data_IF_029957272214
#
_entry.id   IF_029957272214
#
_cell.length_a   1.000
_cell.length_b   1.000
_cell.length_c   1.000
_cell.angle_alpha   90.00
_cell.angle_beta   90.00
_cell.angle_gamma   90.00
#
_symmetry.space_group_name_H-M   'P 1'
#
loop_
_entity.id
_entity.type
_entity.pdbx_description
1 polymer ?
#
# COMPACT_ATOMS: atom_id res chain seq x y z
N UNK A 1 42.08 43.61 -98.07
CA UNK A 1 42.16 42.55 -97.91
C UNK A 1 42.52 42.09 -96.95
N UNK A 2 41.73 41.38 -95.86
CA UNK A 2 40.96 40.80 -95.68
C UNK A 2 39.87 40.72 -94.31
N UNK A 3 38.80 40.48 -94.61
CA UNK A 3 38.14 40.17 -93.52
C UNK A 3 38.45 38.71 -92.76
N UNK A 4 38.03 39.04 -91.21
CA UNK A 4 37.54 37.62 -90.35
C UNK A 4 36.95 37.61 -89.20
N UNK A 5 35.70 37.15 -89.41
CA UNK A 5 34.36 37.61 -88.42
C UNK A 5 34.99 35.87 -87.03
N UNK A 6 35.06 36.23 -86.32
CA UNK A 6 34.98 34.94 -85.25
C UNK A 6 34.48 35.33 -83.95
N UNK A 7 33.14 34.60 -84.02
CA UNK A 7 32.16 34.43 -82.86
C UNK A 7 32.65 33.59 -81.94
N UNK A 8 32.48 34.05 -80.38
CA UNK A 8 33.04 32.94 -79.13
C UNK A 8 31.86 33.34 -77.77
N UNK A 9 30.80 32.49 -78.32
CA UNK A 9 29.96 32.03 -77.25
C UNK A 9 30.38 31.61 -75.58
N UNK A 10 29.55 32.68 -74.70
CA UNK A 10 29.79 32.30 -73.23
C UNK A 10 29.02 31.51 -73.08
N UNK A 11 30.02 30.30 -73.02
CA UNK A 11 29.72 29.56 -72.19
C UNK A 11 30.14 29.68 -70.48
N UNK A 12 28.94 29.27 -70.06
CA UNK A 12 28.74 29.78 -68.14
C UNK A 12 29.73 28.47 -67.50
N UNK A 13 30.52 29.06 -67.12
CA UNK A 13 31.53 27.98 -66.18
C UNK A 13 30.68 27.15 -65.06
N UNK A 14 30.47 25.94 -64.99
CA UNK A 14 29.95 24.87 -64.22
C UNK A 14 30.68 24.59 -62.47
N UNK A 15 31.82 25.26 -62.53
CA UNK A 15 32.43 24.93 -61.00
C UNK A 15 32.26 26.70 -59.99
N UNK A 16 31.55 27.47 -59.93
CA UNK A 16 31.29 28.28 -59.53
C UNK A 16 30.24 28.25 -58.67
N UNK A 17 30.61 26.99 -57.33
CA UNK A 17 29.38 27.22 -56.46
C UNK A 17 29.11 28.90 -55.78
N UNK A 18 28.08 29.25 -55.59
CA UNK A 18 27.65 30.90 -54.83
C UNK A 18 28.10 30.45 -53.01
N UNK A 19 28.98 31.28 -52.83
CA UNK A 19 29.22 31.27 -51.42
C UNK A 19 28.29 31.10 -50.39
N UNK A 20 26.92 31.93 -50.94
CA UNK A 20 26.09 32.50 -50.05
C UNK A 20 25.16 30.56 -50.10
N UNK A 21 25.60 30.15 -51.29
CA UNK A 21 24.75 28.44 -51.54
C UNK A 21 24.88 27.27 -50.65
N UNK A 22 26.55 27.87 -50.43
CA UNK A 22 27.66 27.32 -49.05
C UNK A 22 27.09 26.97 -48.16
N UNK A 23 27.11 28.43 -47.64
CA UNK A 23 26.29 29.15 -45.94
C UNK A 23 25.18 28.99 -45.89
N UNK A 24 24.31 28.53 -46.91
CA UNK A 24 22.63 28.30 -46.82
C UNK A 24 22.65 26.62 -46.50
N UNK A 25 23.60 25.74 -47.13
CA UNK A 25 23.95 24.47 -46.51
C UNK A 25 24.37 24.43 -45.58
N UNK A 26 25.45 25.01 -45.12
CA UNK A 26 25.49 24.39 -43.74
C UNK A 26 24.79 24.87 -42.43
N UNK A 27 24.12 26.05 -43.15
CA UNK A 27 23.01 26.67 -42.10
C UNK A 27 22.02 25.66 -42.03
N UNK A 28 21.62 25.19 -43.19
CA UNK A 28 20.17 23.92 -43.40
C UNK A 28 20.56 22.38 -42.14
N UNK A 29 22.04 22.26 -43.00
CA UNK A 29 22.55 20.98 -42.41
C UNK A 29 22.63 21.32 -40.78
N UNK A 30 22.72 22.08 -40.41
CA UNK A 30 23.21 22.72 -39.12
C UNK A 30 21.45 23.11 -38.27
N UNK A 31 20.70 23.44 -39.11
CA UNK A 31 19.26 23.07 -38.80
C UNK A 31 18.75 21.94 -38.51
N UNK A 32 18.63 21.05 -39.47
CA UNK A 32 18.44 19.64 -39.31
C UNK A 32 18.86 18.98 -38.22
N UNK A 33 20.18 19.54 -37.65
CA UNK A 33 20.91 18.87 -36.66
C UNK A 33 20.04 19.13 -35.25
N UNK A 34 19.94 20.16 -35.60
CA UNK A 34 19.33 20.69 -34.31
C UNK A 34 18.09 20.56 -33.99
N UNK A 35 16.82 20.03 -35.16
CA UNK A 35 15.84 19.23 -35.10
C UNK A 35 15.91 17.86 -34.66
N UNK A 36 16.55 17.10 -35.43
CA UNK A 36 16.86 15.90 -34.83
C UNK A 36 17.51 15.49 -33.33
N UNK A 37 18.59 16.43 -33.22
CA UNK A 37 18.90 16.62 -31.11
C UNK A 37 17.62 17.16 -30.71
N UNK A 38 16.53 17.82 -30.90
CA UNK A 38 15.72 18.08 -30.42
C UNK A 38 14.61 17.27 -29.98
N UNK A 39 14.38 16.27 -31.32
CA UNK A 39 12.76 15.24 -31.31
C UNK A 39 13.85 14.05 -30.36
N UNK A 40 15.03 14.07 -30.02
CA UNK A 40 15.45 12.51 -29.23
C UNK A 40 15.74 13.13 -28.22
N UNK A 41 15.77 14.68 -27.50
CA UNK A 41 15.96 15.24 -26.59
C UNK A 41 13.92 14.96 -25.80
N UNK A 42 13.48 15.10 -26.08
CA UNK A 42 11.84 15.45 -26.28
C UNK A 42 11.49 13.76 -26.29
N UNK A 43 11.72 12.93 -26.74
CA UNK A 43 11.64 11.25 -26.68
C UNK A 43 11.94 10.84 -25.80
N UNK A 44 13.32 11.37 -25.30
CA UNK A 44 13.97 11.24 -23.74
C UNK A 44 13.57 11.22 -22.64
N UNK A 45 12.80 12.62 -22.66
CA UNK A 45 12.25 13.72 -21.25
C UNK A 45 10.87 12.79 -21.26
N UNK A 46 10.17 12.65 -22.74
CA UNK A 46 8.79 12.15 -22.63
C UNK A 46 9.07 10.38 -21.86
N UNK A 47 9.87 9.63 -22.53
CA UNK A 47 10.36 8.17 -22.10
C UNK A 47 10.38 7.95 -20.56
N UNK A 48 11.24 9.07 -19.56
CA UNK A 48 11.81 9.03 -18.70
C UNK A 48 10.32 9.75 -17.89
N UNK A 49 9.74 10.57 -18.16
CA UNK A 49 8.19 10.69 -17.51
C UNK A 49 7.11 9.28 -17.82
N UNK A 50 7.18 8.70 -18.70
CA UNK A 50 6.20 7.37 -19.26
C UNK A 50 6.36 6.68 -18.29
N UNK A 51 7.73 6.41 -17.80
CA UNK A 51 8.06 4.97 -16.88
C UNK A 51 7.62 5.52 -15.37
N UNK A 52 7.06 6.57 -15.32
CA UNK A 52 6.98 6.98 -13.80
C UNK A 52 5.56 7.21 -13.24
N UNK A 53 4.52 7.38 -14.73
CA UNK A 53 3.21 7.29 -14.24
C UNK A 53 2.36 6.01 -15.07
N UNK A 54 3.08 4.77 -14.80
CA UNK A 54 2.74 3.31 -15.37
C UNK A 54 2.29 2.30 -14.20
N UNK A 55 2.30 3.22 -13.13
CA UNK A 55 1.07 2.49 -11.74
C UNK A 55 0.51 3.23 -11.02
N UNK A 56 -0.83 3.49 -11.64
CA UNK A 56 -1.92 4.25 -11.32
C UNK A 56 -3.08 3.29 -12.01
N UNK A 57 -2.90 2.83 -13.09
CA UNK A 57 -3.93 2.23 -14.23
C UNK A 57 -4.45 0.82 -14.00
N UNK A 58 -3.31 -0.18 -13.28
CA UNK A 58 -3.58 -1.45 -12.51
C UNK A 58 -4.85 -1.77 -11.32
N UNK A 59 -4.72 -1.01 -10.62
CA UNK A 59 -6.06 -0.88 -9.54
C UNK A 59 -7.73 -0.84 -9.51
N UNK A 60 -7.95 -0.28 -11.15
CA UNK A 60 -9.46 0.20 -11.10
C UNK A 60 -10.13 -1.29 -11.92
N UNK A 61 -9.01 -2.13 -12.15
CA UNK A 61 -9.67 -3.52 -13.35
C UNK A 61 -10.12 -4.66 -12.90
N UNK A 62 -9.89 -5.15 -11.50
CA UNK A 62 -9.96 -5.93 -10.47
C UNK A 62 -11.27 -6.14 -9.53
N UNK A 63 -11.64 -4.84 -9.87
CA UNK A 63 -13.38 -4.87 -8.64
C UNK A 63 -14.48 -5.13 -10.19
N UNK A 64 -15.48 -6.06 -10.28
CA UNK A 64 -16.23 -6.94 -11.35
C UNK A 64 -15.66 -7.70 -12.19
N UNK A 65 -15.98 -9.22 -12.30
CA UNK A 65 -16.97 -9.97 -12.02
C UNK A 65 -16.92 -10.96 -11.81
N UNK A 66 -15.56 -11.76 -10.76
CA UNK A 66 -15.28 -12.98 -10.33
C UNK A 66 -15.19 -13.81 -8.75
N UNK A 67 -15.57 -12.71 -8.19
CA UNK A 67 -15.71 -13.51 -6.93
C UNK A 67 -17.38 -13.66 -6.81
N UNK A 68 -17.14 -15.48 -7.46
CA UNK A 68 -18.29 -15.91 -6.56
C UNK A 68 -18.48 -16.02 -5.09
N UNK A 69 -19.19 -15.71 -4.40
CA UNK A 69 -19.37 -15.58 -2.79
C UNK A 69 -19.09 -17.19 -2.03
N UNK A 70 -17.50 -17.31 -1.54
CA UNK A 70 -17.62 -18.32 -0.93
C UNK A 70 -18.53 -18.44 0.00
N UNK A 71 -19.68 -19.55 0.04
CA UNK A 71 -20.63 -19.81 1.14
C UNK A 71 -20.06 -20.09 2.35
N UNK A 72 -19.31 -19.27 3.18
CA UNK A 72 -19.11 -18.94 4.24
C UNK A 72 -20.36 -18.36 4.68
N UNK A 73 -21.28 -18.87 4.75
CA UNK A 73 -22.77 -19.14 5.56
C UNK A 73 -22.35 -19.59 6.81
N UNK A 74 -21.91 -18.92 7.64
CA UNK A 74 -22.31 -18.92 9.32
C UNK A 74 -23.36 -18.11 9.40
N UNK A 75 -24.24 -18.77 9.45
CA UNK A 75 -25.97 -18.46 9.61
C UNK A 75 -25.46 -17.60 10.84
N UNK A 76 -25.23 -16.66 11.46
CA UNK A 76 -25.42 -15.64 12.52
C UNK A 76 -26.86 -15.19 11.78
N UNK A 77 -27.91 -15.47 12.97
CA UNK A 77 -29.20 -14.21 13.24
C UNK A 77 -28.94 -13.23 12.83
N UNK A 78 -29.21 -12.80 11.69
CA UNK A 78 -29.12 -11.47 11.06
C UNK A 78 -29.15 -10.77 12.29
N UNK A 79 -27.48 -10.31 12.32
CA UNK A 79 -26.74 -10.13 13.33
C UNK A 79 -26.86 -8.43 13.50
N UNK A 80 -26.32 -8.35 14.92
CA UNK A 80 -26.35 -6.97 15.99
C UNK A 80 -25.27 -6.18 14.62
N UNK A 81 -24.28 -7.12 14.04
CA UNK A 81 -22.94 -6.64 13.49
C UNK A 81 -23.31 -6.01 12.01
N UNK A 82 -22.44 -5.67 11.76
CA UNK A 82 -22.73 -5.46 10.24
C UNK A 82 -22.26 -6.26 9.05
N UNK A 83 -22.38 -6.16 8.02
CA UNK A 83 -21.39 -6.68 6.97
C UNK A 83 -20.77 -7.19 7.09
N UNK A 84 -19.78 -8.55 6.69
CA UNK A 84 -18.19 -8.89 7.05
C UNK A 84 -17.71 -8.54 8.44
N UNK A 85 -18.48 -8.07 9.97
CA UNK A 85 -18.12 -8.14 11.23
C UNK A 85 -18.88 -9.94 11.79
N UNK A 86 -18.33 -10.50 12.45
CA UNK A 86 -18.44 -11.55 12.96
C UNK A 86 -18.31 -10.90 14.70
N UNK A 87 -19.65 -11.64 15.23
CA UNK A 87 -20.62 -11.68 16.47
C UNK A 87 -19.92 -12.44 17.33
N UNK A 88 -19.52 -12.05 18.46
CA UNK A 88 -19.59 -13.20 19.68
C UNK A 88 -19.45 -11.79 20.83
N UNK A 89 -20.58 -12.23 21.73
CA UNK A 89 -21.14 -12.20 22.78
C UNK A 89 -22.08 -10.71 22.39
N UNK A 90 -21.45 -9.37 22.68
CA UNK A 90 -21.74 -7.99 22.67
C UNK A 90 -20.97 -7.18 21.92
N UNK A 91 -20.04 -8.01 21.20
CA UNK A 91 -18.85 -7.58 20.52
C UNK A 91 -18.95 -7.76 19.09
N UNK A 92 -18.94 -7.58 18.30
CA UNK A 92 -18.22 -6.91 17.07
C UNK A 92 -17.02 -7.06 16.10
N UNK A 93 -16.64 -8.07 16.05
CA UNK A 93 -15.27 -8.06 15.60
C UNK A 93 -14.73 -8.44 13.91
N UNK A 94 -14.00 -7.35 13.62
CA UNK A 94 -13.54 -7.67 12.07
C UNK A 94 -12.29 -8.02 12.20
N UNK A 95 -11.82 -9.07 11.13
CA UNK A 95 -10.61 -9.40 10.84
C UNK A 95 -10.14 -8.76 9.30
N UNK A 96 -8.98 -7.45 9.36
CA UNK A 96 -8.22 -6.45 8.32
C UNK A 96 -7.00 -7.51 7.73
N UNK A 97 -7.25 -8.14 6.59
CA UNK A 97 -6.87 -8.60 6.31
C UNK A 97 -5.43 -8.18 5.58
N UNK A 98 -5.07 -7.09 5.47
CA UNK A 98 -3.93 -5.78 4.86
C UNK A 98 -2.76 -5.71 6.04
N UNK A 99 -1.82 -5.63 5.71
CA UNK A 99 -0.45 -5.41 6.35
C UNK A 99 -0.23 -3.89 6.71
N UNK A 100 -0.16 -3.55 8.02
CA UNK A 100 0.23 -2.46 8.38
C UNK A 100 1.24 -2.10 9.85
N UNK A 101 1.39 -0.82 10.00
CA UNK A 101 1.79 -0.94 11.02
C UNK A 101 0.76 -0.89 12.08
N UNK A 102 1.17 -0.84 13.47
CA UNK A 102 -0.14 -0.66 14.89
C UNK A 102 -1.03 0.49 14.59
N UNK A 103 0.05 1.83 14.21
CA UNK A 103 -0.87 3.31 14.24
C UNK A 103 -1.61 3.15 13.22
N UNK A 104 -1.50 2.62 11.89
CA UNK A 104 -1.96 2.61 10.40
C UNK A 104 -3.10 1.59 11.16
N UNK A 105 -3.31 0.12 11.23
CA UNK A 105 -4.36 -0.70 11.75
C UNK A 105 -5.19 0.10 13.08
N UNK A 106 -4.77 0.33 14.12
CA UNK A 106 -5.67 1.86 14.83
C UNK A 106 -6.18 2.50 14.20
N UNK A 107 -6.08 3.62 12.73
CA UNK A 107 -6.45 4.33 12.41
C UNK A 107 -8.02 3.48 11.59
N UNK A 108 -7.52 2.43 10.87
CA UNK A 108 -8.40 1.49 10.13
C UNK A 108 -9.33 1.24 10.59
N UNK A 109 -9.24 0.64 12.22
CA UNK A 109 -10.26 0.27 12.70
C UNK A 109 -10.81 1.50 13.58
N UNK A 110 -10.66 2.69 13.58
CA UNK A 110 -11.28 4.02 14.27
C UNK A 110 -11.83 4.71 12.95
N UNK A 111 -11.45 4.51 11.41
CA UNK A 111 -12.35 4.63 10.29
C UNK A 111 -13.77 3.98 10.47
N UNK A 112 -13.78 2.78 11.04
CA UNK A 112 -15.20 1.54 10.89
C UNK A 112 -15.67 2.15 12.12
N UNK A 113 -15.34 3.17 12.98
CA UNK A 113 -15.86 3.31 14.43
C UNK A 113 -16.09 2.08 15.43
N UNK A 114 -14.28 1.68 15.33
CA UNK A 114 -14.15 0.87 15.80
C UNK A 114 -12.72 0.93 17.18
N UNK A 115 -12.14 0.19 17.37
CA UNK A 115 -10.85 -0.14 17.93
C UNK A 115 -10.15 -1.43 17.56
N UNK A 116 -8.78 -1.23 17.74
CA UNK A 116 -7.74 -2.81 17.50
C UNK A 116 -8.53 -3.45 18.99
N UNK A 117 -8.40 -4.73 18.91
CA UNK A 117 -9.18 -5.28 19.87
C UNK A 117 -8.60 -5.35 21.10
N UNK A 118 -8.96 -6.07 22.37
CA UNK A 118 -8.76 -5.64 23.62
C UNK A 118 -9.25 -6.84 24.40
N UNK A 119 -8.11 -7.60 24.94
CA UNK A 119 -8.24 -8.71 25.59
C UNK A 119 -9.38 -9.38 26.91
N UNK A 120 -10.20 -9.47 26.80
CA UNK A 120 -10.90 -9.43 27.99
C UNK A 120 -11.15 -10.31 28.88
N UNK A 121 -11.33 -11.83 27.76
CA UNK A 121 -11.39 -13.02 28.73
C UNK A 121 -10.61 -14.31 27.95
N UNK A 122 -10.72 -14.95 28.67
CA UNK A 122 -10.04 -16.57 27.83
C UNK A 122 -11.10 -17.07 26.58
N UNK A 123 -12.55 -17.30 26.60
CA UNK A 123 -13.55 -17.38 25.78
C UNK A 123 -13.31 -16.46 24.82
N UNK A 124 -13.61 -15.42 24.86
CA UNK A 124 -13.19 -14.00 23.84
C UNK A 124 -11.98 -14.48 22.82
N UNK A 125 -10.51 -14.68 23.58
CA UNK A 125 -8.98 -15.24 22.74
C UNK A 125 -9.20 -16.78 22.09
N UNK A 126 -10.26 -17.90 22.29
CA UNK A 126 -10.59 -18.79 22.04
C UNK A 126 -11.07 -19.17 20.72
N UNK A 127 -12.44 -17.94 21.01
CA UNK A 127 -13.36 -17.52 19.87
C UNK A 127 -12.64 -16.83 18.97
N UNK A 128 -11.33 -16.29 18.96
CA UNK A 128 -10.85 -15.42 17.98
C UNK A 128 -9.71 -16.46 17.00
N UNK A 129 -9.36 -17.02 17.84
CA UNK A 129 -8.56 -18.32 16.68
C UNK A 129 -9.49 -18.66 16.45
N UNK A 130 -11.05 -19.43 15.94
CA UNK A 130 -11.72 -19.61 15.29
C UNK A 130 -12.35 -19.34 13.73
N UNK A 131 -11.58 -18.05 14.11
CA UNK A 131 -11.99 -16.91 13.07
C UNK A 131 -10.55 -16.34 12.42
N UNK A 132 -9.59 -16.18 12.97
CA UNK A 132 -8.86 -15.89 12.44
C UNK A 132 -7.81 -17.23 11.91
N UNK A 133 -7.16 -16.44 10.05
CA UNK A 133 -5.81 -17.85 9.47
C UNK A 133 -4.92 -17.50 10.38
N UNK A 134 -4.42 -18.62 10.24
CA UNK A 134 -3.07 -19.31 11.14
C UNK A 134 -1.70 -19.25 11.24
N UNK A 135 -1.68 -18.39 9.85
CA UNK A 135 -0.88 -17.11 9.26
C UNK A 135 -1.35 -16.10 8.12
N UNK A 136 -1.26 -14.95 8.52
CA UNK A 136 -0.08 -14.21 9.56
C UNK A 136 -0.12 -14.04 10.89
N UNK A 137 0.21 -12.91 11.32
CA UNK A 137 0.16 -12.59 13.00
C UNK A 137 -1.36 -11.33 12.72
N UNK A 138 -1.48 -11.05 14.06
CA UNK A 138 -2.51 -9.99 14.15
C UNK A 138 -2.52 -8.94 15.20
N UNK A 139 -2.39 -7.74 14.91
CA UNK A 139 -2.11 -6.31 15.99
C UNK A 139 -3.58 -6.60 17.20
N UNK A 140 -3.15 -6.40 17.61
CA UNK A 140 -4.23 -5.98 19.08
C UNK A 140 -3.99 -5.05 19.67
N UNK A 141 -4.99 -3.93 20.22
CA UNK A 141 -5.18 -3.12 20.93
C UNK A 141 -4.13 -2.67 21.78
N UNK A 142 -3.14 -2.90 22.38
CA UNK A 142 -2.17 -3.08 23.40
C UNK A 142 -0.61 -3.01 23.28
N UNK A 143 -0.37 -1.45 23.69
CA UNK A 143 0.95 -1.12 23.43
C UNK A 143 1.73 -0.23 24.35
N UNK A 144 3.14 -0.49 24.47
CA UNK A 144 4.12 -0.37 25.58
C UNK A 144 5.14 1.49 25.32
N UNK A 145 4.78 2.00 25.84
CA UNK A 145 5.49 3.13 25.66
C UNK A 145 6.86 3.30 26.44
N UNK A 146 7.55 4.04 25.89
CA UNK A 146 8.82 4.04 26.12
C UNK A 146 9.40 3.87 27.67
N UNK A 147 8.33 4.15 28.94
CA UNK A 147 8.54 4.11 30.09
C UNK A 147 8.01 3.12 30.50
N UNK A 148 8.07 2.09 29.53
CA UNK A 148 7.10 0.43 29.43
C UNK A 148 5.80 0.39 29.91
N UNK A 149 5.64 1.36 30.34
CA UNK A 149 3.81 1.12 30.52
C UNK A 149 2.91 0.79 29.21
N UNK A 150 2.17 -0.72 29.86
CA UNK A 150 1.30 -0.77 28.73
C UNK A 150 -0.18 -0.39 29.29
N UNK A 151 -0.62 0.01 27.95
CA UNK A 151 -2.39 0.68 27.93
C UNK A 151 -3.00 -0.14 26.64
N UNK A 152 -4.33 -0.26 26.83
CA UNK A 152 -4.88 -0.82 26.01
C UNK A 152 -5.60 0.72 25.70
N UNK A 153 -6.12 0.26 24.24
CA UNK A 153 -6.42 1.88 23.17
C UNK A 153 -7.68 2.71 23.36
N UNK A 154 -9.26 1.60 24.72
CA UNK A 154 -9.66 1.90 24.81
C UNK A 154 -9.93 2.78 25.84
N UNK A 155 -8.55 2.53 26.83
CA UNK A 155 -8.53 3.19 27.68
C UNK A 155 -8.93 1.87 29.03
N UNK A 156 -8.80 0.58 29.07
CA UNK A 156 -8.98 0.11 29.78
C UNK A 156 -8.08 -0.17 30.91
N UNK A 157 -8.08 -0.82 32.51
CA UNK A 157 -6.80 -0.68 32.85
C UNK A 157 -6.55 -1.80 32.85
N UNK A 158 -5.09 -2.02 32.25
CA UNK A 158 -4.30 -3.27 31.97
C UNK A 158 -4.00 -4.01 33.06
N UNK A 159 -3.90 -3.65 34.35
CA UNK A 159 -3.71 -4.27 35.00
C UNK A 159 -5.17 -4.86 36.18
N UNK A 160 -5.89 -5.14 35.23
CA UNK A 160 -7.75 -5.62 35.64
C UNK A 160 -7.87 -6.04 34.68
N UNK A 161 -6.95 -6.32 33.25
CA UNK A 161 -7.16 -7.40 32.09
C UNK A 161 -6.26 -8.64 32.57
N UNK A 162 -6.68 -9.69 32.09
CA UNK A 162 -6.30 -10.85 31.63
C UNK A 162 -4.73 -10.83 31.06
N UNK A 163 -3.76 -11.42 31.21
CA UNK A 163 -2.46 -11.35 30.18
C UNK A 163 -2.40 -12.91 29.82
N UNK A 164 -2.30 -12.85 28.58
CA UNK A 164 -2.05 -13.91 27.56
C UNK A 164 -0.93 -14.09 27.09
N UNK A 165 0.27 -13.59 27.40
CA UNK A 165 1.53 -13.29 26.97
C UNK A 165 2.40 -15.18 26.92
N UNK A 166 2.87 -15.52 25.89
CA UNK A 166 3.81 -17.02 25.45
C UNK A 166 4.56 -16.78 26.84
N UNK A 167 4.79 -17.93 26.64
CA UNK A 167 6.55 -18.13 27.17
C UNK A 167 7.23 -17.45 27.11
N UNK A 168 8.18 -16.76 27.41
CA UNK A 168 9.30 -15.69 27.57
C UNK A 168 8.53 -14.49 27.29
N UNK A 169 7.68 -14.32 26.88
CA UNK A 169 6.87 -12.71 26.52
C UNK A 169 6.15 -11.93 27.80
N UNK A 170 6.34 -10.44 27.65
CA UNK A 170 6.92 -9.83 26.63
C UNK A 170 8.29 -9.92 26.56
N UNK A 171 9.04 -10.26 25.57
CA UNK A 171 10.53 -9.96 25.38
C UNK A 171 11.80 -8.93 25.19
N UNK A 172 10.55 -8.03 24.29
CA UNK A 172 11.50 -6.75 24.18
C UNK A 172 11.69 -5.74 25.49
N UNK A 173 12.82 -5.06 26.17
CA UNK A 173 12.31 -4.40 27.24
C UNK A 173 12.02 -2.76 27.29
N UNK A 174 13.44 -2.36 26.12
CA UNK A 174 14.03 -1.34 26.35
C UNK A 174 13.39 0.07 24.92
N UNK A 175 12.52 -1.32 24.23
CA UNK A 175 11.95 -0.08 23.21
C UNK A 175 10.05 0.05 23.63
N UNK A 176 9.54 0.91 22.71
CA UNK A 176 8.60 0.88 21.92
C UNK A 176 7.65 -0.11 22.06
N UNK A 177 6.67 -1.16 22.25
CA UNK A 177 6.23 -2.19 21.86
C UNK A 177 4.76 -2.66 21.32
N UNK A 178 4.30 -2.97 20.79
CA UNK A 178 2.72 -3.34 20.51
C UNK A 178 2.53 -4.71 20.63
N UNK A 179 1.21 -5.24 20.81
CA UNK A 179 1.22 -6.68 21.15
C UNK A 179 0.44 -7.51 19.85
N UNK A 180 0.57 -8.22 19.71
CA UNK A 180 0.04 -9.05 18.66
C UNK A 180 -0.16 -10.44 18.69
N UNK A 181 -1.40 -10.76 18.57
CA UNK A 181 -1.99 -12.60 18.51
C UNK A 181 -0.93 -13.29 17.28
N UNK A 182 -0.09 -14.45 17.73
CA UNK A 182 0.26 -15.43 16.53
C UNK A 182 -1.10 -16.09 16.20
N UNK A 183 -0.68 -16.36 14.94
CA UNK A 183 -1.85 -17.47 13.79
C UNK A 183 -1.14 -18.83 14.43
N UNK A 184 -2.22 -19.71 14.81
CA UNK A 184 -1.60 -21.07 15.57
C UNK A 184 -2.77 -21.83 15.35
N UNK A 185 -1.97 -22.84 14.64
CA UNK A 185 -2.62 -24.49 14.50
C UNK A 185 -3.37 -25.17 15.87
N UNK A 186 -3.06 -24.49 16.94
CA UNK A 186 -3.51 -25.26 17.90
C UNK A 186 -3.87 -24.34 19.09
N UNK A 187 -5.39 -24.48 19.77
CA UNK A 187 -5.72 -23.48 20.41
C UNK A 187 -4.75 -23.33 21.70
N UNK A 188 -3.91 -22.17 21.62
CA UNK A 188 -2.91 -22.35 23.07
C UNK A 188 -3.62 -20.71 23.60
N UNK A 189 -3.83 -20.61 25.28
CA UNK A 189 -4.22 -19.65 25.40
C UNK A 189 -3.18 -18.57 25.98
N UNK A 190 -1.77 -18.95 25.42
CA UNK A 190 -0.79 -17.96 25.53
C UNK A 190 -0.17 -17.70 24.40
N UNK A 191 -0.48 -16.52 23.78
CA UNK A 191 -0.54 -15.93 22.32
C UNK A 191 -0.15 -14.55 22.48
N UNK A 192 0.14 -13.98 23.13
CA UNK A 192 0.27 -12.69 22.86
C UNK A 192 1.80 -12.60 22.95
N UNK A 193 2.48 -11.60 21.98
CA UNK A 193 3.89 -11.38 21.69
C UNK A 193 3.95 -9.90 21.71
N UNK A 194 5.17 -9.48 21.87
CA UNK A 194 5.47 -8.10 21.58
C UNK A 194 6.67 -7.91 20.43
N UNK A 195 6.29 -6.46 19.61
CA UNK A 195 7.03 -6.93 18.36
C UNK A 195 7.05 -5.21 18.27
N UNK A 196 8.03 -4.61 17.41
CA UNK A 196 8.24 -2.94 17.14
C UNK A 196 6.92 -2.70 16.17
N UNK A 197 6.66 -1.70 16.53
CA UNK A 197 5.14 -1.33 16.26
C UNK A 197 5.12 -0.69 14.70
N UNK A 198 6.29 -0.60 14.37
CA UNK A 198 6.46 -0.43 12.94
C UNK A 198 6.34 -1.43 11.96
N UNK A 199 6.61 -2.70 12.62
CA UNK A 199 6.16 -4.02 11.67
C UNK A 199 4.97 -4.43 11.36
N UNK A 200 5.25 -4.83 10.36
CA UNK A 200 3.30 -5.13 9.27
C UNK A 200 3.13 -6.36 9.61
N UNK A 201 1.91 -5.95 10.05
CA UNK A 201 0.88 -7.43 10.43
C UNK A 201 -0.93 -7.34 10.12
N UNK A 202 -1.18 -7.88 10.06
CA UNK A 202 -2.90 -8.30 9.62
C UNK A 202 -3.52 -7.59 11.27
N UNK A 203 -4.71 -6.96 11.43
CA UNK A 203 -5.31 -6.49 12.71
C UNK A 203 -6.33 -6.84 12.68
N UNK A 204 -7.16 -6.98 14.52
CA UNK A 204 -8.10 -7.13 14.70
C UNK A 204 -8.93 -5.95 14.79
N UNK A 205 -10.31 -5.25 14.32
CA UNK A 205 -11.08 -4.75 15.14
C UNK A 205 -12.00 -4.96 15.96
N UNK A 206 -12.29 -4.30 17.04
CA UNK A 206 -13.94 -4.68 18.05
C UNK A 206 -14.42 -3.30 18.40
N UNK A 207 -15.37 -3.86 18.45
CA UNK A 207 -16.48 -2.87 18.70
C UNK A 207 -17.83 -3.38 19.36
N UNK A 208 -17.66 -2.79 20.80
CA UNK A 208 -18.77 -3.41 21.56
C UNK A 208 -20.30 -2.73 21.26
N UNK A 209 -21.29 -3.70 21.33
CA UNK A 209 -22.35 -3.18 20.71
C UNK A 209 -23.54 -2.13 22.14
N UNK A 210 -24.13 -1.37 21.79
CA UNK A 210 -24.67 -0.42 23.03
C UNK A 210 -25.90 -0.92 23.49
N UNK A 211 -25.97 -0.77 24.70
CA UNK A 211 -27.25 -1.49 25.18
C UNK A 211 -28.26 -0.52 24.79
N UNK A 212 -29.58 -0.59 23.74
CA UNK A 212 -30.13 -0.07 22.86
C UNK A 212 -30.50 0.03 21.63
N UNK A 213 -29.80 -1.10 20.88
CA UNK A 213 -29.80 -1.21 19.68
C UNK A 213 -30.72 -2.41 19.32
N UNK A 214 -31.74 -2.36 20.35
CA UNK A 214 -32.73 -3.51 19.56
C UNK A 214 -34.33 -2.76 19.96
#
# INVERSE_FOLDING_TARGET
MQSNKLSDNVEGNPDRVDPFYQQGKVACVMFTVLLLLSFLVIGIVTGLNFNNNSQEDQTRGLLSDDITPIPFQYKGDRGLCSDGWVSYKNTCYLIVNVYGTWELSKSLCQDNGAHLMVVNSEEELEFILRIVQKRPDYWIGLKRDKMGQWSWVNGDNYHSTPHFWDENEPAHWDIESCAHLKGSDTVHRKLMHDADCRSERYHICECKLEKGMW
#
